data_IF_437195061229
#
_entry.id   IF_437195061229
#
_cell.length_a   1.000
_cell.length_b   1.000
_cell.length_c   1.000
_cell.angle_alpha   90.00
_cell.angle_beta   90.00
_cell.angle_gamma   90.00
#
_symmetry.space_group_name_H-M   'P 1'
#
loop_
_entity.id
_entity.type
_entity.pdbx_description
1 polymer ?
#
# COMPACT_ATOMS: atom_id res chain seq x y z
N UNK A 1 34.31 -16.53 -67.71
CA UNK A 1 32.71 -17.21 -67.37
C UNK A 1 31.80 -17.22 -66.53
N UNK A 2 30.81 -16.65 -66.34
CA UNK A 2 30.36 -16.21 -65.29
C UNK A 2 30.33 -17.05 -63.91
N UNK A 3 30.59 -16.51 -62.76
CA UNK A 3 30.15 -16.90 -61.61
C UNK A 3 28.79 -16.20 -61.25
N UNK A 4 27.50 -17.04 -61.15
CA UNK A 4 26.78 -16.68 -60.92
C UNK A 4 26.82 -17.29 -59.14
N UNK A 5 26.08 -15.81 -58.39
CA UNK A 5 26.11 -15.81 -56.74
C UNK A 5 25.12 -16.16 -56.78
N UNK A 6 24.19 -16.88 -56.36
CA UNK A 6 22.98 -17.80 -55.49
C UNK A 6 23.12 -16.30 -54.08
N UNK A 7 21.92 -15.57 -53.82
CA UNK A 7 21.89 -15.38 -52.25
C UNK A 7 20.95 -15.88 -51.83
N UNK A 8 21.72 -15.97 -50.85
CA UNK A 8 20.27 -17.01 -49.64
C UNK A 8 19.79 -16.03 -48.74
N UNK A 9 17.65 -15.76 -49.04
CA UNK A 9 17.40 -14.77 -48.37
C UNK A 9 17.15 -15.69 -47.15
N UNK A 10 17.81 -15.19 -45.79
CA UNK A 10 17.45 -15.82 -44.21
C UNK A 10 16.29 -15.21 -44.11
N UNK A 11 14.96 -15.94 -44.40
CA UNK A 11 13.54 -14.74 -43.76
C UNK A 11 13.89 -14.84 -42.12
N UNK A 12 14.17 -13.85 -41.56
CA UNK A 12 13.90 -14.14 -40.18
C UNK A 12 12.31 -13.76 -39.88
N UNK A 13 11.83 -14.11 -39.65
CA UNK A 13 10.43 -14.18 -39.06
C UNK A 13 10.30 -13.84 -37.68
N UNK A 14 10.54 -12.33 -37.39
CA UNK A 14 10.27 -11.65 -36.30
C UNK A 14 8.64 -11.87 -35.81
N UNK A 15 8.74 -12.94 -34.97
CA UNK A 15 7.77 -12.81 -33.86
C UNK A 15 7.29 -11.34 -33.44
N UNK A 16 6.47 -10.95 -34.13
CA UNK A 16 5.59 -9.42 -33.31
C UNK A 16 4.91 -10.28 -31.96
N UNK A 17 5.55 -10.11 -30.56
CA UNK A 17 4.76 -10.47 -29.50
C UNK A 17 3.45 -9.25 -29.77
N UNK A 18 2.45 -9.51 -30.13
CA UNK A 18 1.48 -8.65 -30.14
C UNK A 18 1.49 -8.40 -28.57
N UNK A 19 1.04 -7.21 -28.35
CA UNK A 19 0.65 -6.95 -26.70
C UNK A 19 -0.46 -7.45 -25.95
N UNK A 20 -0.32 -8.73 -25.27
CA UNK A 20 -1.53 -9.11 -24.69
C UNK A 20 -2.41 -8.10 -24.10
N UNK A 21 -3.53 -8.20 -24.27
CA UNK A 21 -4.66 -7.13 -23.56
C UNK A 21 -5.02 -7.77 -22.23
N UNK A 22 -4.41 -6.84 -21.47
CA UNK A 22 -4.78 -7.01 -20.16
C UNK A 22 -5.49 -7.34 -19.37
N UNK A 23 -5.88 -8.77 -19.78
CA UNK A 23 -7.15 -9.15 -18.59
C UNK A 23 -7.12 -7.89 -17.62
N UNK A 24 -8.62 -7.91 -17.04
CA UNK A 24 -9.06 -7.11 -16.01
C UNK A 24 -8.90 -7.49 -14.76
N UNK A 25 -8.72 -7.71 -13.75
CA UNK A 25 -8.82 -8.03 -12.41
C UNK A 25 -7.85 -8.89 -12.04
N UNK A 26 -6.29 -8.58 -12.80
CA UNK A 26 -5.24 -9.03 -12.39
C UNK A 26 -4.59 -7.86 -11.26
N UNK A 27 -3.87 -8.74 -10.73
CA UNK A 27 -2.81 -7.82 -9.58
C UNK A 27 -1.37 -8.51 -9.36
N UNK A 28 -0.15 -7.75 -8.95
CA UNK A 28 0.49 -8.65 -8.37
C UNK A 28 1.71 -8.06 -7.05
N UNK A 29 1.97 -8.30 -6.30
CA UNK A 29 2.77 -7.59 -5.35
C UNK A 29 4.33 -8.02 -4.92
N UNK A 30 5.33 -7.37 -5.25
CA UNK A 30 6.45 -7.65 -4.62
C UNK A 30 6.62 -6.75 -3.64
N UNK A 31 7.89 -7.71 -3.11
CA UNK A 31 8.20 -7.12 -1.67
C UNK A 31 9.53 -7.10 -1.44
N UNK A 32 10.36 -6.51 -1.14
CA UNK A 32 11.69 -6.86 -1.25
C UNK A 32 11.65 -5.95 0.74
N UNK A 33 12.58 -7.72 1.62
CA UNK A 33 12.90 -7.39 2.88
C UNK A 33 14.57 -7.32 3.07
N UNK A 34 14.99 -6.78 4.19
CA UNK A 34 15.87 -6.82 4.91
C UNK A 34 16.59 -8.17 5.65
N UNK A 35 15.35 -8.93 6.12
CA UNK A 35 15.15 -10.02 6.51
C UNK A 35 15.63 -11.52 5.12
N UNK A 36 15.26 -11.28 4.28
CA UNK A 36 15.72 -12.52 3.41
C UNK A 36 16.48 -11.97 2.44
N UNK A 37 17.49 -10.86 2.82
CA UNK A 37 19.11 -10.29 1.53
C UNK A 37 17.89 -9.53 0.99
N UNK A 38 16.91 -9.20 0.62
CA UNK A 38 16.18 -9.24 -0.94
C UNK A 38 16.79 -7.44 -1.43
N UNK A 39 17.75 -6.81 -0.47
CA UNK A 39 18.43 -5.59 -0.91
C UNK A 39 20.10 -5.41 -1.47
N UNK A 40 20.25 -6.73 -1.78
CA UNK A 40 21.81 -7.33 -1.94
C UNK A 40 21.66 -6.55 -3.69
N UNK A 41 20.59 -6.34 -4.44
CA UNK A 41 20.69 -6.35 -5.38
C UNK A 41 20.75 -4.65 -6.16
N UNK A 42 20.16 -3.83 -4.85
CA UNK A 42 19.52 -2.87 -5.13
C UNK A 42 20.92 -1.70 -4.89
N UNK A 43 20.90 -0.23 -5.63
CA UNK A 43 21.53 0.46 -5.90
C UNK A 43 22.07 1.30 -4.55
N UNK A 44 23.10 1.49 -4.21
CA UNK A 44 22.33 2.33 -3.32
C UNK A 44 23.51 3.82 -3.18
N UNK A 45 23.06 5.00 -2.79
CA UNK A 45 24.18 6.18 -2.65
C UNK A 45 23.63 6.53 -1.69
N UNK A 46 24.58 6.87 -0.77
CA UNK A 46 24.52 7.95 0.70
C UNK A 46 24.26 6.61 1.54
N UNK A 47 23.78 5.26 1.12
CA UNK A 47 22.91 4.50 1.82
C UNK A 47 23.55 3.14 2.21
N UNK A 48 23.91 2.69 3.33
CA UNK A 48 24.63 1.31 3.98
C UNK A 48 23.76 0.48 4.02
N UNK A 49 24.31 -1.00 4.30
CA UNK A 49 23.55 -2.37 4.16
C UNK A 49 23.98 -2.22 5.79
N UNK A 50 22.65 -2.24 6.99
CA UNK A 50 23.59 -2.86 7.89
C UNK A 50 23.91 -4.11 7.88
N UNK A 51 24.24 -5.19 9.41
CA UNK A 51 24.24 -6.26 9.19
C UNK A 51 23.17 -7.24 8.73
N UNK A 52 22.39 -6.64 9.52
CA UNK A 52 20.55 -7.54 9.42
C UNK A 52 20.30 -7.41 8.21
N UNK A 53 20.67 -6.49 7.14
CA UNK A 53 20.20 -6.12 5.80
C UNK A 53 19.36 -5.30 5.57
N UNK A 54 19.14 -4.84 6.55
CA UNK A 54 18.41 -3.22 6.68
C UNK A 54 19.27 -2.42 5.87
N UNK A 55 18.49 -1.14 5.21
CA UNK A 55 18.78 0.53 4.81
C UNK A 55 19.14 1.15 5.68
N UNK A 56 20.39 1.70 5.94
CA UNK A 56 20.29 2.84 6.40
C UNK A 56 21.16 4.04 5.87
N UNK A 57 21.07 5.48 6.51
CA UNK A 57 21.64 6.40 5.57
C UNK A 57 23.31 6.34 6.02
N UNK A 58 24.27 6.72 5.32
CA UNK A 58 25.67 6.62 5.63
C UNK A 58 25.87 7.96 6.06
N UNK A 59 26.84 8.74 7.09
CA UNK A 59 26.82 9.91 7.37
C UNK A 59 27.88 10.70 6.48
N UNK A 60 28.71 10.13 6.26
CA UNK A 60 30.51 10.01 5.83
C UNK A 60 30.42 9.89 4.07
N UNK A 61 29.13 9.46 3.57
CA UNK A 61 28.73 9.08 2.10
C UNK A 61 27.20 10.05 1.70
N UNK A 62 26.45 10.22 2.53
CA UNK A 62 25.28 11.07 1.99
C UNK A 62 25.15 12.33 1.94
N UNK A 63 24.38 13.09 1.50
CA UNK A 63 25.05 14.88 0.90
C UNK A 63 23.69 15.08 1.42
N UNK A 64 24.46 17.00 1.26
CA UNK A 64 23.55 18.07 1.95
C UNK A 64 22.30 17.77 1.12
N UNK A 65 21.15 17.93 1.56
CA UNK A 65 20.24 18.80 0.71
C UNK A 65 19.12 20.08 1.66
N UNK A 66 18.52 21.13 1.08
CA UNK A 66 17.35 21.90 1.34
C UNK A 66 16.20 21.36 1.29
N UNK A 67 15.10 22.02 2.25
CA UNK A 67 14.09 21.97 1.35
C UNK A 67 13.77 22.63 0.09
N UNK A 68 12.88 21.89 -0.59
CA UNK A 68 12.54 22.35 -2.28
C UNK A 68 11.89 23.76 -2.29
N UNK A 69 10.92 23.81 -1.21
CA UNK A 69 9.88 25.28 -0.94
C UNK A 69 10.99 26.16 0.28
N UNK A 70 10.84 27.68 -0.13
CA UNK A 70 10.66 28.16 1.38
C UNK A 70 10.21 27.98 2.49
N UNK A 71 10.08 28.63 3.45
CA UNK A 71 9.38 28.52 4.61
C UNK A 71 7.56 28.78 4.18
N UNK A 72 6.83 27.99 4.39
CA UNK A 72 5.02 28.04 4.21
C UNK A 72 4.81 27.87 2.55
N UNK A 73 6.07 28.04 1.62
CA UNK A 73 5.86 27.53 0.59
C UNK A 73 5.08 26.66 -0.14
N UNK A 74 4.71 25.95 0.70
CA UNK A 74 4.03 24.33 0.45
C UNK A 74 3.07 24.60 1.10
N UNK A 75 2.11 24.67 0.17
CA UNK A 75 0.63 24.34 0.50
C UNK A 75 0.23 25.67 2.09
N UNK A 76 1.42 26.59 2.18
CA UNK A 76 1.37 27.42 3.67
C UNK A 76 2.11 26.19 4.72
N UNK A 77 3.04 24.83 4.78
CA UNK A 77 3.23 24.33 5.38
C UNK A 77 4.81 23.99 4.50
N UNK A 78 5.72 22.91 4.97
CA UNK A 78 7.24 22.84 4.93
C UNK A 78 6.74 21.40 4.04
N UNK A 79 7.42 21.13 3.17
CA UNK A 79 7.68 19.69 1.92
C UNK A 79 8.56 18.89 2.81
N UNK A 80 9.83 19.18 3.42
CA UNK A 80 10.49 18.39 4.48
C UNK A 80 10.58 19.12 5.66
N UNK A 81 11.67 19.52 6.17
CA UNK A 81 11.90 19.89 7.53
C UNK A 81 11.91 21.52 7.69
N UNK A 82 11.76 22.31 6.41
CA UNK A 82 11.42 23.50 6.32
C UNK A 82 13.31 24.11 6.27
N UNK A 83 14.46 23.48 6.33
CA UNK A 83 15.62 23.78 6.62
C UNK A 83 16.63 22.85 5.90
N UNK A 84 17.68 22.36 6.03
CA UNK A 84 19.15 21.70 5.39
C UNK A 84 18.96 20.26 5.88
N UNK A 85 19.61 19.45 5.80
CA UNK A 85 19.21 18.08 6.09
C UNK A 85 20.52 17.26 5.09
N UNK A 86 20.67 16.18 5.25
CA UNK A 86 21.36 15.13 4.55
C UNK A 86 20.65 14.08 4.32
N UNK A 87 20.74 13.24 2.98
CA UNK A 87 20.43 11.77 2.17
C UNK A 87 20.88 11.86 1.36
N UNK A 88 20.31 10.61 1.37
CA UNK A 88 20.85 8.73 0.64
C UNK A 88 19.36 8.27 -0.32
N UNK A 89 20.35 7.91 -1.02
CA UNK A 89 19.11 6.98 -1.88
C UNK A 89 19.27 5.35 -2.08
N UNK A 90 18.50 4.62 -1.74
CA UNK A 90 18.23 2.55 -2.84
C UNK A 90 17.27 2.89 -3.69
N UNK A 91 17.56 2.16 -4.87
CA UNK A 91 16.75 2.33 -5.96
C UNK A 91 17.05 0.62 -6.09
N UNK A 92 15.83 0.05 -6.38
CA UNK A 92 15.56 -1.26 -6.98
C UNK A 92 16.36 -1.61 -7.87
N UNK A 93 16.47 -3.03 -8.31
CA UNK A 93 16.44 -3.61 -9.85
C UNK A 93 14.91 -3.04 -10.64
N UNK A 94 15.16 -2.97 -11.87
CA UNK A 94 13.99 -2.78 -12.70
C UNK A 94 13.40 -3.95 -12.58
N UNK A 95 11.86 -4.26 -12.74
CA UNK A 95 11.21 -5.50 -12.37
C UNK A 95 10.13 -4.84 -13.70
N UNK A 96 10.40 -6.23 -14.47
CA UNK A 96 9.09 -6.25 -15.37
C UNK A 96 8.18 -6.95 -14.94
N UNK A 97 6.73 -6.33 -15.45
CA UNK A 97 5.52 -6.82 -15.07
C UNK A 97 5.10 -7.96 -15.79
N UNK A 98 4.43 -8.86 -14.85
CA UNK A 98 3.95 -10.21 -16.09
C UNK A 98 3.08 -10.07 -16.54
N UNK A 99 2.24 -8.76 -16.05
CA UNK A 99 1.04 -8.74 -17.24
C UNK A 99 1.21 -6.62 -17.15
N UNK A 100 0.48 -6.25 -18.35
CA UNK A 100 0.28 -4.69 -18.52
C UNK A 100 -0.09 -4.21 -17.13
N UNK A 101 0.14 -3.51 -16.61
CA UNK A 101 -0.50 -2.86 -15.43
C UNK A 101 -0.94 -0.99 -15.55
N UNK A 102 -2.13 -1.17 -14.98
CA UNK A 102 -2.84 0.30 -14.50
C UNK A 102 -2.43 1.30 -13.51
N UNK A 103 -2.13 0.69 -12.21
CA UNK A 103 -2.08 1.21 -11.11
C UNK A 103 -0.94 0.53 -10.00
N UNK A 104 -0.51 1.38 -9.45
CA UNK A 104 0.56 0.87 -8.34
C UNK A 104 0.49 1.57 -6.98
N UNK A 105 0.87 0.81 -6.30
CA UNK A 105 0.52 1.58 -4.86
C UNK A 105 2.06 0.72 -3.91
N UNK A 106 2.45 1.96 -3.54
CA UNK A 106 3.88 1.72 -2.90
C UNK A 106 3.80 1.26 -1.13
N UNK A 107 4.43 -0.09 -0.73
CA UNK A 107 3.88 0.27 0.63
C UNK A 107 5.47 -0.14 1.63
N UNK A 108 5.94 0.69 2.90
CA UNK A 108 7.30 0.29 3.28
C UNK A 108 7.44 0.19 4.70
N UNK A 109 8.30 -0.22 5.27
CA UNK A 109 8.64 -0.93 6.88
C UNK A 109 9.79 -0.01 7.06
N UNK A 110 9.85 0.96 7.76
CA UNK A 110 10.67 1.93 7.96
C UNK A 110 10.52 2.25 9.79
N UNK A 111 11.63 2.69 10.30
CA UNK A 111 11.95 2.98 11.48
C UNK A 111 12.91 4.40 11.29
N UNK A 112 12.43 5.62 11.91
CA UNK A 112 12.60 7.16 11.45
C UNK A 112 12.88 7.66 13.02
N UNK A 113 13.26 7.31 13.78
CA UNK A 113 13.61 8.05 15.34
C UNK A 113 13.16 9.62 14.79
N UNK A 114 13.09 10.51 15.74
CA UNK A 114 12.81 11.96 15.79
C UNK A 114 14.53 12.60 14.98
N UNK A 115 14.04 13.49 13.74
CA UNK A 115 15.42 13.86 13.30
C UNK A 115 15.28 13.39 11.97
N UNK A 116 14.36 12.65 11.37
CA UNK A 116 14.98 11.53 10.49
C UNK A 116 13.60 11.18 10.06
N UNK A 117 13.92 10.92 8.50
CA UNK A 117 11.99 10.72 7.54
C UNK A 117 12.58 9.75 6.14
N UNK A 118 11.48 9.12 5.32
CA UNK A 118 11.55 8.76 4.16
C UNK A 118 10.89 9.32 3.09
N UNK A 119 11.49 9.18 1.86
CA UNK A 119 10.08 9.55 0.77
C UNK A 119 10.44 8.15 -0.07
N UNK A 120 8.93 7.81 -0.15
CA UNK A 120 9.23 6.90 -1.38
C UNK A 120 8.92 7.13 -2.27
N UNK A 121 9.59 6.86 -3.66
CA UNK A 121 9.36 7.21 -5.02
C UNK A 121 9.19 6.04 -6.08
N UNK A 122 8.25 5.99 -6.86
CA UNK A 122 8.24 4.74 -7.86
C UNK A 122 8.30 5.83 -9.52
N UNK A 123 8.90 4.94 -10.05
CA UNK A 123 8.55 5.28 -11.93
C UNK A 123 8.51 4.11 -12.57
N UNK A 124 7.20 4.14 -13.72
CA UNK A 124 6.74 3.01 -14.56
C UNK A 124 7.66 3.14 -15.79
N UNK A 125 7.11 1.69 -16.84
CA UNK A 125 7.65 2.13 -17.69
C UNK A 125 6.44 1.73 -19.01
N UNK A 126 6.43 2.71 -19.59
CA UNK A 126 5.32 3.01 -20.77
C UNK A 126 5.40 3.22 -21.95
N UNK A 127 4.67 2.21 -22.87
CA UNK A 127 5.44 2.11 -23.92
C UNK A 127 6.86 1.92 -24.80
N UNK A 128 7.65 1.65 -23.68
CA UNK A 128 9.23 1.55 -24.11
C UNK A 128 10.05 2.73 -23.31
N UNK A 129 9.21 4.00 -23.05
CA UNK A 129 9.79 4.96 -21.88
C UNK A 129 9.53 4.91 -20.35
N UNK A 130 10.44 5.62 -20.21
CA UNK A 130 10.37 5.70 -18.38
C UNK A 130 9.58 6.78 -18.38
N UNK A 131 8.67 6.95 -17.23
CA UNK A 131 8.03 8.29 -16.38
C UNK A 131 8.96 8.84 -15.85
N UNK A 132 9.01 10.16 -15.32
CA UNK A 132 9.56 10.48 -14.18
C UNK A 132 9.29 9.81 -13.06
N UNK A 133 10.55 10.13 -11.90
CA UNK A 133 9.94 10.19 -10.67
C UNK A 133 8.68 10.26 -9.90
N UNK A 134 7.55 9.90 -9.55
CA UNK A 134 6.44 10.24 -8.83
C UNK A 134 6.98 10.12 -7.20
N UNK A 135 6.43 10.79 -6.37
CA UNK A 135 6.63 10.99 -4.93
C UNK A 135 5.32 9.94 -4.62
N UNK A 136 5.28 8.86 -3.85
CA UNK A 136 4.16 8.47 -3.12
C UNK A 136 4.23 8.81 -1.41
N UNK A 137 4.92 9.60 -1.28
CA UNK A 137 4.48 9.84 0.59
C UNK A 137 5.84 10.20 0.68
N UNK A 138 5.55 11.33 1.74
CA UNK A 138 6.94 11.49 2.79
C UNK A 138 6.22 11.09 4.27
N UNK A 139 7.19 9.96 4.49
CA UNK A 139 6.95 9.71 5.78
C UNK A 139 7.60 9.59 7.19
N UNK A 140 7.45 10.11 8.33
CA UNK A 140 8.21 9.77 9.36
C UNK A 140 6.93 8.66 10.74
N UNK A 141 7.67 8.05 11.61
CA UNK A 141 7.25 7.71 12.65
C UNK A 141 6.79 8.71 13.67
N UNK A 142 7.18 10.09 13.93
CA UNK A 142 6.80 10.98 14.59
C UNK A 142 6.74 12.28 13.90
N UNK A 143 5.74 13.31 14.23
CA UNK A 143 5.60 14.33 13.19
C UNK A 143 6.39 15.72 13.67
N UNK A 144 7.18 15.80 14.77
CA UNK A 144 7.96 16.66 14.95
C UNK A 144 9.09 17.38 14.19
N UNK A 145 9.40 16.67 13.37
CA UNK A 145 10.99 17.07 12.45
C UNK A 145 10.19 17.21 11.35
N UNK A 146 9.08 16.11 10.51
CA UNK A 146 8.39 16.37 8.99
C UNK A 146 7.32 15.75 9.37
N UNK A 147 5.93 16.52 8.72
CA UNK A 147 4.81 16.31 8.75
C UNK A 147 4.68 15.28 7.57
N UNK A 148 3.87 13.92 7.81
CA UNK A 148 3.65 13.01 6.97
C UNK A 148 2.91 13.81 5.94
N UNK A 149 3.21 13.49 4.74
CA UNK A 149 2.34 13.71 3.64
C UNK A 149 2.16 12.91 2.41
N UNK A 150 1.29 12.75 1.51
CA UNK A 150 1.38 12.82 0.14
C UNK A 150 1.84 14.05 -0.70
N UNK A 151 1.99 13.76 -1.75
CA UNK A 151 2.57 14.87 -2.50
C UNK A 151 1.71 15.67 -3.83
N UNK A 152 1.63 16.79 -3.78
CA UNK A 152 0.80 17.37 -4.18
C UNK A 152 0.36 17.04 -6.08
N UNK A 153 -0.40 16.78 -6.37
CA UNK A 153 -1.26 16.54 -7.66
C UNK A 153 -0.17 16.38 -8.88
N UNK A 154 1.07 15.34 -8.41
CA UNK A 154 1.84 15.43 -9.47
C UNK A 154 1.61 14.24 -11.01
N UNK A 155 1.79 15.27 -12.18
CA UNK A 155 1.49 14.60 -13.33
C UNK A 155 2.17 14.39 -13.86
N UNK A 156 2.58 13.63 -15.14
CA UNK A 156 2.51 14.17 -17.02
C UNK A 156 1.91 13.72 -17.89
N UNK A 157 2.50 13.08 -18.92
CA UNK A 157 2.09 12.92 -20.37
C UNK A 157 1.30 11.26 -19.82
N UNK A 158 1.92 10.44 -19.41
CA UNK A 158 1.22 9.02 -19.16
C UNK A 158 0.64 8.76 -17.72
N UNK A 159 1.08 9.31 -17.16
CA UNK A 159 1.11 8.79 -15.28
C UNK A 159 0.40 10.12 -14.09
N UNK A 160 -0.36 10.08 -13.62
CA UNK A 160 -0.61 10.41 -12.53
C UNK A 160 -0.54 9.77 -11.34
N UNK A 161 -0.21 10.44 -10.42
CA UNK A 161 -0.83 10.27 -8.71
C UNK A 161 -1.80 10.59 -8.02
N UNK A 162 -2.42 9.79 -7.31
CA UNK A 162 -3.63 10.32 -6.63
C UNK A 162 -3.58 10.21 -5.03
N UNK A 163 -3.27 10.87 -4.67
CA UNK A 163 -2.65 10.69 -2.82
C UNK A 163 -2.08 9.23 -2.91
N UNK A 164 -2.14 8.22 -3.06
CA UNK A 164 -1.31 7.10 -2.88
C UNK A 164 -1.18 6.12 -4.04
N UNK A 165 -2.04 6.72 -4.73
CA UNK A 165 -2.00 5.54 -5.99
C UNK A 165 -1.21 6.21 -7.60
N UNK A 166 0.36 5.55 -7.86
CA UNK A 166 -0.06 6.03 -9.39
C UNK A 166 -0.71 5.20 -10.28
N UNK A 167 -1.09 6.08 -10.93
CA UNK A 167 -2.37 5.61 -12.13
C UNK A 167 -2.15 6.42 -13.85
N UNK A 168 -1.41 5.43 -14.43
CA UNK A 168 -1.71 5.29 -15.68
C UNK A 168 -2.64 6.18 -16.25
N UNK A 169 -2.43 7.06 -16.93
CA UNK A 169 -3.41 7.61 -17.78
C UNK A 169 -3.47 7.49 -19.15
N UNK A 170 -2.06 7.14 -19.96
CA UNK A 170 -2.14 7.06 -21.21
C UNK A 170 -3.52 5.90 -21.79
N UNK A 171 -4.44 6.60 -22.55
CA UNK A 171 -5.41 5.34 -23.27
C UNK A 171 -4.83 4.40 -24.30
N UNK A 172 -5.15 3.02 -23.84
CA UNK A 172 -4.82 1.49 -24.67
C UNK A 172 -3.45 1.10 -24.33
N UNK A 173 -2.56 2.29 -23.49
CA UNK A 173 -1.28 1.68 -22.81
C UNK A 173 -1.66 0.94 -21.37
N UNK A 174 -0.26 0.76 -21.01
CA UNK A 174 -0.34 0.29 -19.99
C UNK A 174 1.36 -0.35 -19.53
N UNK A 175 1.56 0.31 -17.96
CA UNK A 175 2.96 0.13 -17.43
C UNK A 175 3.22 -1.55 -17.78
N UNK A 176 4.69 -1.76 -18.10
CA UNK A 176 5.34 -2.90 -18.38
C UNK A 176 6.57 -3.44 -17.51
N UNK A 177 7.25 -2.56 -16.82
CA UNK A 177 7.98 -2.17 -16.05
C UNK A 177 8.13 -1.33 -14.76
N UNK A 178 8.66 -1.85 -13.26
CA UNK A 178 8.65 -0.59 -12.64
C UNK A 178 9.77 -0.50 -11.91
N UNK A 179 10.17 0.73 -11.07
CA UNK A 179 11.38 0.72 -9.92
C UNK A 179 10.70 1.30 -9.03
N UNK A 180 11.02 1.31 -7.65
CA UNK A 180 11.09 1.99 -6.46
C UNK A 180 12.43 2.91 -5.59
N UNK A 181 12.23 3.49 -5.49
CA UNK A 181 13.03 4.64 -5.24
C UNK A 181 12.66 4.74 -3.51
N UNK A 182 13.68 4.63 -2.49
CA UNK A 182 13.43 5.00 -1.26
C UNK A 182 14.57 6.06 -0.70
N UNK A 183 14.35 7.10 -0.60
CA UNK A 183 15.14 8.61 0.10
C UNK A 183 15.30 8.28 1.48
N UNK A 184 16.48 8.45 2.26
CA UNK A 184 16.46 8.32 3.75
C UNK A 184 17.01 9.97 3.79
N UNK A 185 16.69 10.19 4.85
CA UNK A 185 17.13 11.71 5.56
C UNK A 185 17.29 11.75 6.85
N UNK A 186 17.94 12.71 7.06
CA UNK A 186 18.69 13.17 8.64
C UNK A 186 18.52 14.72 8.70
N UNK A 187 18.29 15.06 9.77
CA UNK A 187 17.98 16.87 9.74
C UNK A 187 19.48 17.08 10.10
N UNK A 188 20.48 16.41 11.19
CA UNK A 188 21.70 16.41 11.45
C UNK A 188 22.60 15.95 10.94
N UNK A 189 22.19 14.62 10.37
CA UNK A 189 23.70 13.44 10.01
C UNK A 189 24.17 12.54 11.11
N UNK A 190 23.29 13.30 12.50
CA UNK A 190 23.25 11.89 13.80
C UNK A 190 22.77 10.61 14.03
N UNK A 191 21.43 11.53 14.02
CA UNK A 191 20.24 10.13 13.78
C UNK A 191 20.11 9.54 12.27
N UNK A 192 20.04 8.51 12.19
CA UNK A 192 19.77 7.42 10.98
C UNK A 192 18.10 6.76 10.50
N UNK A 193 17.02 6.74 9.56
CA UNK A 193 16.21 6.54 9.50
C UNK A 193 16.74 4.99 8.52
N UNK A 194 15.68 3.74 8.92
CA UNK A 194 15.83 2.43 8.92
C UNK A 194 15.23 2.09 7.83
N UNK A 195 15.22 1.12 6.62
CA UNK A 195 14.10 1.11 5.97
C UNK A 195 14.67 -0.66 6.22
N UNK A 196 13.50 -1.33 6.57
CA UNK A 196 13.32 -2.69 7.18
C UNK A 196 13.24 -3.48 5.27
N UNK A 197 11.64 -3.13 4.85
CA UNK A 197 11.21 -3.61 4.10
C UNK A 197 10.43 -2.64 2.72
N UNK A 198 10.62 -3.01 1.66
CA UNK A 198 10.02 -1.92 0.41
C UNK A 198 8.82 -2.80 -0.47
N UNK A 199 7.50 -2.80 -0.82
CA UNK A 199 6.62 -3.13 -1.61
C UNK A 199 6.28 -2.28 -2.53
N UNK A 200 5.61 -3.28 -3.87
CA UNK A 200 5.10 -2.76 -4.83
C UNK A 200 4.00 -3.26 -5.12
N UNK A 201 2.81 -3.13 -5.29
CA UNK A 201 1.57 -3.97 -5.43
C UNK A 201 1.04 -2.91 -6.83
N UNK A 202 0.86 -4.10 -7.81
CA UNK A 202 0.64 -3.70 -9.20
C UNK A 202 -0.58 -3.95 -9.73
N UNK A 203 -1.67 -3.34 -10.35
CA UNK A 203 -3.17 -4.20 -11.16
C UNK A 203 -3.34 -3.71 -12.30
N UNK A 204 -4.19 -4.49 -13.05
CA UNK A 204 -4.80 -3.47 -13.72
C UNK A 204 -6.29 -2.86 -12.92
N UNK A 205 -6.82 -2.05 -14.18
CA UNK A 205 -8.45 -1.34 -13.65
C UNK A 205 -9.26 -2.27 -13.00
N UNK A 206 -9.73 -1.90 -11.80
CA UNK A 206 -11.12 -2.97 -11.49
C UNK A 206 -12.22 -3.45 -12.53
N UNK A 207 -12.38 -4.71 -12.28
CA UNK A 207 -13.67 -5.05 -13.00
C UNK A 207 -15.27 -5.32 -13.02
N UNK A 208 -15.56 -3.84 -13.61
CA UNK A 208 -17.07 -3.66 -13.53
C UNK A 208 -18.18 -4.68 -13.06
N UNK A 209 -17.71 -6.19 -13.63
CA UNK A 209 -18.58 -7.11 -13.19
C UNK A 209 -17.53 -8.32 -12.50
N UNK A 210 -16.70 -8.53 -12.05
CA UNK A 210 -15.80 -9.37 -11.47
C UNK A 210 -16.75 -10.61 -11.32
N UNK A 211 -15.40 -11.98 -11.97
CA UNK A 211 -16.43 -13.13 -11.83
C UNK A 211 -15.79 -14.16 -10.04
N UNK A 212 -16.55 -13.99 -9.84
CA UNK A 212 -16.66 -14.76 -8.15
C UNK A 212 -15.91 -15.79 -7.98
N UNK A 213 -15.01 -16.59 -8.02
CA UNK A 213 -15.02 -18.39 -7.80
C UNK A 213 -15.17 -18.42 -6.06
N UNK A 214 -15.54 -20.13 -6.65
CA UNK A 214 -16.23 -20.09 -5.13
C UNK A 214 -15.22 -20.28 -4.04
N UNK A 215 -15.67 -19.97 -2.64
CA UNK A 215 -14.76 -20.28 -1.76
C UNK A 215 -14.53 -21.64 -1.20
N UNK A 216 -14.05 -22.19 -0.38
CA UNK A 216 -13.51 -23.31 0.60
C UNK A 216 -14.27 -23.32 1.85
N UNK A 217 -15.51 -24.22 1.65
CA UNK A 217 -16.65 -24.92 2.63
C UNK A 217 -15.37 -25.66 4.18
N UNK A 218 -14.36 -25.60 3.72
CA UNK A 218 -13.31 -26.41 4.86
C UNK A 218 -12.98 -25.07 5.75
N UNK A 219 -12.66 -24.01 4.88
CA UNK A 219 -12.34 -22.27 5.91
C UNK A 219 -13.10 -21.53 6.49
N UNK A 220 -14.41 -22.17 6.29
CA UNK A 220 -15.56 -21.21 6.78
C UNK A 220 -16.09 -21.78 8.21
N UNK A 221 -16.99 -20.89 8.99
CA UNK A 221 -17.40 -21.21 10.22
C UNK A 221 -16.12 -21.20 11.34
N UNK A 222 -15.04 -19.78 10.83
CA UNK A 222 -14.22 -19.14 11.75
C UNK A 222 -14.52 -18.15 11.61
N UNK A 223 -14.10 -17.34 12.52
CA UNK A 223 -14.37 -15.86 12.99
C UNK A 223 -13.21 -15.22 14.18
N UNK A 224 -12.17 -14.76 13.97
CA UNK A 224 -11.27 -14.55 14.58
C UNK A 224 -11.79 -13.61 15.27
N UNK A 225 -10.85 -13.16 16.75
CA UNK A 225 -11.37 -12.12 17.69
C UNK A 225 -10.62 -11.45 17.86
N UNK A 226 -11.19 -10.44 16.74
CA UNK A 226 -10.82 -8.62 16.33
C UNK A 226 -11.88 -8.23 17.34
N UNK A 227 -11.01 -6.96 18.07
CA UNK A 227 -11.41 -6.39 18.98
C UNK A 227 -12.81 -5.20 17.76
N UNK A 228 -13.51 -4.65 18.85
CA UNK A 228 -14.78 -4.13 18.13
C UNK A 228 -14.89 -2.61 18.50
N UNK A 229 -14.23 -1.46 17.72
CA UNK A 229 -14.36 -0.41 17.78
C UNK A 229 -14.60 0.31 16.73
N UNK A 230 -15.94 0.81 17.20
CA UNK A 230 -16.84 1.83 16.52
C UNK A 230 -15.90 3.81 16.27
N UNK A 231 -16.11 4.36 15.04
CA UNK A 231 -15.38 5.37 14.65
C UNK A 231 -16.49 6.32 15.34
N UNK A 232 -17.62 5.78 14.75
CA UNK A 232 -18.31 6.62 15.36
C UNK A 232 -18.97 7.59 16.71
N UNK A 233 -18.43 6.88 17.23
CA UNK A 233 -18.08 6.91 19.16
C UNK A 233 -16.98 8.27 19.34
N UNK A 234 -16.25 8.80 18.58
CA UNK A 234 -15.50 9.57 18.37
C UNK A 234 -16.22 11.04 18.13
N UNK A 235 -16.65 12.23 18.02
CA UNK A 235 -17.37 13.35 18.33
C UNK A 235 -16.54 14.14 17.39
N UNK A 236 -15.50 14.64 17.50
CA UNK A 236 -14.43 15.14 16.89
C UNK A 236 -13.73 15.15 15.52
N UNK A 237 -14.22 13.91 14.70
CA UNK A 237 -13.65 13.49 13.74
C UNK A 237 -13.94 11.90 13.43
N UNK A 238 -14.87 11.58 13.92
CA UNK A 238 -14.68 10.04 13.76
C UNK A 238 -15.38 9.47 12.61
N UNK A 239 -16.36 10.41 12.07
CA UNK A 239 -16.23 10.43 10.85
C UNK A 239 -15.74 9.54 9.92
N UNK A 240 -14.70 10.67 9.77
CA UNK A 240 -13.73 10.05 8.72
C UNK A 240 -12.08 9.02 9.12
N UNK A 241 -12.14 8.72 9.93
CA UNK A 241 -11.24 7.67 10.67
C UNK A 241 -11.39 6.03 10.49
N UNK A 242 -12.26 5.51 9.74
CA UNK A 242 -12.63 4.26 9.39
C UNK A 242 -11.11 3.42 8.87
N UNK A 243 -10.08 4.20 8.47
CA UNK A 243 -8.87 3.46 8.29
C UNK A 243 -8.49 3.58 9.69
N UNK A 244 -7.67 4.38 9.88
CA UNK A 244 -6.72 3.81 11.30
C UNK A 244 -7.66 3.18 12.67
N UNK A 245 -9.12 3.13 12.67
CA UNK A 245 -10.35 2.40 13.45
C UNK A 245 -9.44 1.29 13.11
N UNK A 246 -9.61 0.95 12.01
CA UNK A 246 -9.51 -0.54 11.23
C UNK A 246 -7.77 -1.13 11.67
N UNK A 247 -6.94 -0.20 11.31
CA UNK A 247 -5.50 -0.57 11.73
C UNK A 247 -5.39 -0.93 13.49
N UNK A 248 -6.07 -0.03 13.99
CA UNK A 248 -5.65 -0.14 15.31
C UNK A 248 -6.46 -1.49 16.16
N UNK A 249 -8.18 -1.99 15.74
CA UNK A 249 -8.51 -3.27 15.63
C UNK A 249 -7.68 -4.24 15.74
N UNK A 250 -6.87 -4.77 14.03
CA UNK A 250 -5.68 -5.41 13.77
C UNK A 250 -4.33 -5.21 14.91
N UNK A 251 -3.88 -4.15 15.09
CA UNK A 251 -2.94 -4.31 16.04
C UNK A 251 -3.07 -4.68 17.31
N UNK A 252 -4.20 -4.14 17.90
CA UNK A 252 -4.60 -4.51 19.40
C UNK A 252 -5.12 -6.39 19.20
N UNK A 253 -5.43 -6.91 18.24
CA UNK A 253 -5.79 -7.92 17.85
C UNK A 253 -4.30 -9.16 17.84
N UNK A 254 -3.38 -8.34 17.47
CA UNK A 254 -1.91 -8.75 17.87
C UNK A 254 -1.19 -8.56 19.09
N UNK A 255 -1.11 -7.46 19.49
CA UNK A 255 -0.58 -7.16 20.44
C UNK A 255 -1.53 -7.22 22.03
N UNK A 256 -2.64 -8.04 22.04
CA UNK A 256 -3.40 -8.24 23.29
C UNK A 256 -3.60 -7.11 24.15
N UNK A 257 -3.79 -5.48 23.40
CA UNK A 257 -3.17 -4.52 24.04
C UNK A 257 -4.64 -4.23 24.94
N UNK A 258 -4.33 -4.24 26.12
CA UNK A 258 -5.49 -3.93 27.28
C UNK A 258 -5.91 -2.20 27.48
N UNK A 259 -5.37 -0.79 26.43
CA UNK A 259 -6.03 0.19 26.55
C UNK A 259 -7.18 0.65 26.03
N UNK A 260 -7.78 -0.46 25.14
CA UNK A 260 -8.94 -0.35 24.83
C UNK A 260 -9.23 0.53 23.47
N UNK A 261 -10.38 0.60 22.90
CA UNK A 261 -10.70 1.43 22.03
C UNK A 261 -10.02 2.67 21.37
N UNK A 262 -10.77 3.57 22.93
CA UNK A 262 -10.29 5.05 22.64
C UNK A 262 -8.91 5.34 22.37
N UNK A 263 -8.06 4.93 23.44
CA UNK A 263 -6.45 5.08 23.00
C UNK A 263 -5.71 4.73 21.90
N UNK A 264 -6.25 3.71 21.25
CA UNK A 264 -5.64 2.65 20.43
C UNK A 264 -6.06 3.63 19.01
N UNK A 265 -7.49 3.58 18.97
CA UNK A 265 -7.56 4.18 17.46
C UNK A 265 -7.08 6.15 18.23
N UNK A 266 -7.08 6.81 18.53
CA UNK A 266 -6.72 8.35 18.97
C UNK A 266 -4.62 7.84 18.37
N UNK A 267 -4.27 6.55 18.84
CA UNK A 267 -2.54 6.68 18.29
C UNK A 267 -2.77 6.32 16.93
N UNK A 268 -3.97 5.54 16.59
CA UNK A 268 -3.50 5.61 14.93
C UNK A 268 -3.77 6.58 14.20
N UNK A 269 -4.66 7.60 14.72
CA UNK A 269 -5.47 8.56 13.66
C UNK A 269 -3.94 9.66 13.87
N UNK A 270 -3.55 10.03 15.07
CA UNK A 270 -2.00 10.99 14.88
C UNK A 270 -1.25 10.04 14.23
N UNK A 271 -0.85 8.84 14.27
CA UNK A 271 -0.12 7.94 13.17
C UNK A 271 0.18 8.26 11.75
N UNK A 272 -0.95 8.05 11.39
CA UNK A 272 -1.31 7.94 9.92
C UNK A 272 -1.71 9.53 9.03
N UNK A 273 -2.10 10.43 10.14
CA UNK A 273 -2.73 11.64 9.47
C UNK A 273 -1.90 12.24 8.08
N UNK A 274 -2.24 12.24 7.13
CA UNK A 274 -1.40 12.91 5.99
C UNK A 274 -2.10 14.30 5.86
N UNK A 275 -0.72 15.10 6.21
CA UNK A 275 -1.41 16.88 6.66
C UNK A 275 -1.95 17.35 5.19
N UNK A 276 -1.33 16.99 3.91
CA UNK A 276 -1.47 17.19 2.47
C UNK A 276 -2.59 17.06 1.83
N UNK A 277 -3.27 15.68 2.09
CA UNK A 277 -4.85 15.38 2.14
C UNK A 277 -5.91 15.70 3.33
N UNK A 278 -5.02 16.29 4.04
CA UNK A 278 -6.19 16.52 4.91
C UNK A 278 -6.76 15.68 5.65
N UNK A 279 -6.39 14.33 5.78
CA UNK A 279 -6.98 12.98 6.20
C UNK A 279 -6.03 11.83 6.65
N UNK A 280 -6.83 10.44 6.83
CA UNK A 280 -6.56 9.57 7.06
C UNK A 280 -6.59 8.59 6.10
N UNK A 281 -6.85 8.62 5.28
CA UNK A 281 -7.15 7.45 4.11
C UNK A 281 -5.92 7.43 3.07
N UNK A 282 -4.96 7.44 3.60
CA UNK A 282 -3.37 7.06 2.85
C UNK A 282 -3.22 6.05 3.25
N UNK A 283 -3.36 4.83 2.38
CA UNK A 283 -3.27 3.32 2.51
C UNK A 283 -2.17 3.08 3.00
N UNK A 284 -1.31 3.30 2.35
CA UNK A 284 0.30 2.95 2.72
C UNK A 284 0.55 3.58 4.08
N UNK A 285 -0.29 4.89 4.38
CA UNK A 285 0.59 5.53 5.76
C UNK A 285 -0.17 4.57 7.14
N UNK A 286 -0.89 3.94 6.84
CA UNK A 286 -2.01 2.86 7.86
C UNK A 286 -0.90 1.45 8.10
N UNK A 287 -0.53 1.17 6.65
CA UNK A 287 0.53 -0.23 6.67
C UNK A 287 2.03 0.26 7.08
N UNK A 288 2.64 1.63 7.19
CA UNK A 288 3.88 1.91 7.58
C UNK A 288 3.41 2.68 9.05
N UNK A 289 2.46 2.68 9.41
CA UNK A 289 2.28 3.16 11.13
C UNK A 289 2.01 1.91 11.83
N UNK A 290 1.43 0.92 11.13
CA UNK A 290 1.60 -0.99 11.80
C UNK A 290 3.02 -1.14 11.53
N UNK A 291 3.76 -1.19 10.69
CA UNK A 291 5.32 -1.51 10.69
C UNK A 291 5.94 -1.02 11.47
N UNK A 292 5.71 0.61 11.97
CA UNK A 292 6.37 1.37 12.99
C UNK A 292 6.11 0.76 14.54
N UNK A 293 5.01 -0.01 14.58
CA UNK A 293 4.75 -0.97 15.79
C UNK A 293 5.24 -1.99 15.65
N UNK A 294 6.03 -2.33 14.73
CA UNK A 294 6.66 -4.13 14.77
C UNK A 294 5.98 -5.06 14.53
N UNK A 295 5.22 -4.63 13.41
CA UNK A 295 4.83 -5.22 12.40
C UNK A 295 5.25 -5.58 10.83
N UNK A 296 5.11 -6.46 10.32
CA UNK A 296 4.99 -6.76 8.72
C UNK A 296 3.47 -6.39 8.17
N UNK A 297 3.60 -5.26 7.53
CA UNK A 297 2.49 -4.17 6.59
C UNK A 297 2.71 -3.38 5.85
N UNK A 298 1.59 -3.94 5.10
CA UNK A 298 1.83 -3.60 3.36
C UNK A 298 0.25 -3.67 2.62
N UNK A 299 0.24 -2.53 2.30
CA UNK A 299 -1.20 -2.41 1.02
C UNK A 299 -1.18 -3.96 -0.33
N UNK A 300 -1.81 -4.52 -0.21
CA UNK A 300 -2.15 -6.11 -1.36
C UNK A 300 -3.14 -5.43 -2.05
N UNK A 301 -3.61 -6.50 -3.09
CA UNK A 301 -4.67 -6.60 -4.28
C UNK A 301 -4.62 -7.77 -4.23
N UNK A 302 -6.11 -8.54 -4.30
CA UNK A 302 -6.63 -9.59 -4.16
C UNK A 302 -7.91 -9.39 -5.24
N UNK A 303 -7.94 -10.83 -5.65
CA UNK A 303 -9.17 -11.31 -6.73
C UNK A 303 -10.08 -12.29 -6.78
N UNK A 304 -9.95 -12.29 -5.31
CA UNK A 304 -11.36 -12.95 -4.69
C UNK A 304 -10.92 -13.15 -3.54
N UNK A 305 -12.40 -13.62 -2.31
CA UNK A 305 -12.05 -13.76 -1.01
C UNK A 305 -11.44 -15.69 -0.89
N UNK A 306 -11.74 -16.52 -2.04
CA UNK A 306 -10.87 -17.31 -1.91
C UNK A 306 -9.67 -17.16 -1.83
N UNK A 307 -8.87 -16.28 -2.30
CA UNK A 307 -7.55 -15.78 -1.99
C UNK A 307 -7.46 -15.19 -0.49
N UNK A 308 -8.56 -14.42 0.64
CA UNK A 308 -8.05 -14.16 1.68
C UNK A 308 -8.72 -15.22 2.51
N UNK A 309 -9.47 -16.21 2.43
CA UNK A 309 -9.77 -17.65 3.08
C UNK A 309 -8.45 -18.13 3.97
N UNK A 310 -7.38 -18.18 3.41
CA UNK A 310 -5.89 -19.16 3.43
C UNK A 310 -5.45 -18.28 4.72
N UNK A 311 -5.73 -17.13 4.22
CA UNK A 311 -5.03 -15.79 5.59
C UNK A 311 -5.41 -15.80 6.59
N UNK A 312 -7.02 -15.84 6.76
CA UNK A 312 -7.94 -16.00 7.82
C UNK A 312 -7.63 -17.15 8.26
N UNK A 313 -7.36 -18.55 7.80
CA UNK A 313 -7.09 -19.61 8.52
C UNK A 313 -6.04 -19.84 9.23
N UNK A 314 -4.96 -18.87 8.61
CA UNK A 314 -3.54 -18.60 9.02
C UNK A 314 -3.59 -17.56 10.58
N UNK A 315 -4.86 -16.91 10.70
CA UNK A 315 -4.98 -16.28 12.01
C UNK A 315 -4.79 -14.87 11.53
N UNK A 316 -4.98 -14.44 10.27
CA UNK A 316 -4.32 -12.93 9.90
C UNK A 316 -5.95 -12.42 9.33
N UNK A 317 -6.23 -11.60 10.49
CA UNK A 317 -7.11 -10.58 9.67
C UNK A 317 -7.04 -9.59 8.67
N UNK A 318 -7.79 -9.29 7.91
CA UNK A 318 -7.46 -8.77 6.87
C UNK A 318 -8.33 -7.75 6.36
N UNK A 319 -7.62 -5.91 6.18
CA UNK A 319 -8.80 -4.63 6.09
C UNK A 319 -8.72 -4.55 4.80
N UNK A 320 -10.42 -4.38 4.27
CA UNK A 320 -10.73 -3.99 3.01
C UNK A 320 -10.60 -2.63 2.57
N UNK A 321 -10.36 -1.95 1.80
CA UNK A 321 -10.90 -1.13 1.04
C UNK A 321 -12.52 -1.68 0.45
N UNK A 322 -13.41 -0.77 1.06
CA UNK A 322 -14.79 -1.19 -0.01
C UNK A 322 -15.28 -0.06 -0.44
N UNK A 323 -16.13 -0.10 -1.16
CA UNK A 323 -17.30 0.84 -1.58
C UNK A 323 -18.46 0.80 -2.18
N UNK A 324 -19.83 1.50 -1.59
CA UNK A 324 -20.92 0.97 -2.39
C UNK A 324 -21.94 2.09 -2.54
N UNK A 325 -22.72 2.30 -3.57
CA UNK A 325 -24.48 2.90 -3.30
C UNK A 325 -25.53 2.85 -2.90
N UNK A 326 -26.09 3.27 -2.97
CA UNK A 326 -27.30 3.18 -1.48
C UNK A 326 -27.95 1.94 -2.17
N UNK A 327 -28.10 1.23 -1.06
CA UNK A 327 -29.11 -0.29 -1.25
C UNK A 327 -28.37 -1.44 -2.01
N UNK A 328 -26.94 -1.09 -2.40
CA UNK A 328 -26.03 -2.01 -3.09
C UNK A 328 -25.57 -3.00 -1.81
N UNK A 329 -25.18 -3.01 -0.26
CA UNK A 329 -25.10 -3.51 0.57
C UNK A 329 -25.68 -3.93 2.11
N UNK A 330 -26.32 -5.21 1.96
CA UNK A 330 -27.84 -5.21 3.31
C UNK A 330 -26.82 -5.00 4.30
N UNK A 331 -27.64 -4.27 5.49
CA UNK A 331 -27.56 -4.32 6.50
C UNK A 331 -26.12 -3.74 6.88
N UNK A 332 -25.67 -2.88 6.29
CA UNK A 332 -24.36 -1.65 6.04
C UNK A 332 -24.81 -0.55 7.06
N UNK A 333 -24.07 -0.04 8.23
CA UNK A 333 -24.40 1.08 8.92
C UNK A 333 -24.45 2.30 8.40
N UNK A 334 -24.13 2.29 7.18
CA UNK A 334 -24.16 3.42 6.49
C UNK A 334 -24.66 3.16 5.27
N UNK A 335 -25.90 3.98 4.61
CA UNK A 335 -26.26 3.83 3.35
C UNK A 335 -25.09 3.62 2.35
N UNK A 336 -24.22 4.28 1.81
CA UNK A 336 -23.26 4.34 0.73
C UNK A 336 -22.60 5.08 1.67
N UNK A 337 -20.77 4.85 0.39
CA UNK A 337 -19.78 5.65 0.83
C UNK A 337 -18.92 5.34 -0.68
N UNK A 338 -18.28 6.25 -1.04
CA UNK A 338 -16.94 6.55 -1.95
C UNK A 338 -15.66 5.93 -1.60
N UNK A 339 -15.67 5.31 -0.24
CA UNK A 339 -14.11 4.73 0.10
C UNK A 339 -14.56 4.32 1.77
N UNK A 340 -14.74 3.52 2.14
CA UNK A 340 -14.69 2.55 3.95
C UNK A 340 -13.56 1.86 4.20
N UNK A 341 -13.25 1.44 5.29
CA UNK A 341 -12.10 0.74 5.34
C UNK A 341 -13.04 -0.23 6.71
N UNK A 342 -12.89 -1.55 6.57
CA UNK A 342 -13.57 -2.51 7.44
C UNK A 342 -12.69 -3.62 7.34
N UNK A 343 -12.79 -4.68 8.71
CA UNK A 343 -11.80 -6.20 8.96
C UNK A 343 -12.28 -6.80 8.41
N UNK A 344 -12.20 -7.66 7.76
CA UNK A 344 -12.35 -8.76 7.70
C UNK A 344 -12.20 -10.11 8.69
N UNK A 345 -12.88 -10.51 9.84
CA UNK A 345 -12.50 -11.36 10.63
C UNK A 345 -12.67 -12.85 10.01
N UNK A 346 -13.75 -13.13 9.22
CA UNK A 346 -13.78 -14.49 8.67
C UNK A 346 -14.60 -14.72 8.27
N UNK A 347 -15.48 -15.94 8.26
CA UNK A 347 -16.51 -16.27 7.04
C UNK A 347 -17.22 -17.50 8.74
N UNK A 348 -18.70 -16.68 7.93
CA UNK A 348 -19.85 -17.71 8.92
C UNK A 348 -19.52 -19.00 8.20
N UNK A 349 -20.98 -20.21 8.50
CA UNK A 349 -20.92 -21.49 8.36
C UNK A 349 -21.45 -21.54 6.88
N UNK A 350 -21.98 -20.87 6.10
CA UNK A 350 -22.37 -20.91 4.71
C UNK A 350 -21.75 -19.97 3.55
N UNK A 351 -20.43 -19.34 4.17
CA UNK A 351 -19.41 -18.28 3.52
C UNK A 351 -20.08 -16.91 3.44
N UNK A 352 -20.16 -16.70 3.72
CA UNK A 352 -20.57 -15.22 4.18
C UNK A 352 -19.79 -14.62 4.93
N UNK A 353 -18.84 -12.96 4.84
CA UNK A 353 -17.79 -12.58 5.38
C UNK A 353 -18.14 -11.87 6.60
N UNK A 354 -17.32 -12.26 7.26
CA UNK A 354 -17.99 -11.51 9.14
C UNK A 354 -17.08 -10.85 9.23
N UNK A 355 -17.17 -9.30 9.34
CA UNK A 355 -16.40 -8.35 9.38
C UNK A 355 -16.48 -7.10 10.80
N UNK A 356 -15.69 -6.41 11.48
CA UNK A 356 -15.78 -5.47 11.87
C UNK A 356 -16.24 -4.24 11.21
N UNK A 357 -17.25 -3.81 11.04
CA UNK A 357 -17.40 -2.51 9.99
C UNK A 357 -17.75 -1.42 11.27
N UNK A 358 -15.98 -0.28 11.33
CA UNK A 358 -16.03 0.81 12.31
C UNK A 358 -17.02 1.53 12.19
N UNK A 359 -17.75 2.02 10.98
CA UNK A 359 -18.80 3.02 11.27
C UNK A 359 -20.30 2.87 11.86
N UNK A 360 -20.22 1.28 12.30
CA UNK A 360 -21.21 1.35 13.48
C UNK A 360 -21.56 2.06 14.19
N UNK A 361 -22.94 2.59 14.65
CA UNK A 361 -22.92 3.62 15.91
C UNK A 361 -22.84 3.27 17.05
N UNK A 362 -22.29 1.74 17.87
CA UNK A 362 -21.33 1.62 19.26
C UNK A 362 -20.18 0.18 18.58
N UNK A 363 -19.57 0.28 19.67
CA UNK A 363 -18.25 -1.12 19.80
C UNK A 363 -19.08 -2.06 19.71
N UNK A 364 -20.42 -2.37 20.35
CA UNK A 364 -20.94 -4.06 20.37
C UNK A 364 -21.69 -3.81 19.39
N UNK A 365 -22.33 -2.95 17.91
CA UNK A 365 -22.63 -3.41 17.02
C UNK A 365 -21.72 -3.13 15.71
N UNK A 366 -20.31 -3.08 16.19
CA UNK A 366 -19.02 -2.56 15.13
C UNK A 366 -19.35 -4.69 14.21
N UNK A 367 -19.34 -5.42 15.04
CA UNK A 367 -19.53 -6.98 14.64
C UNK A 367 -19.98 -6.76 13.23
N UNK A 368 -20.64 -7.82 12.12
CA UNK A 368 -21.88 -8.00 11.37
C UNK A 368 -20.91 -8.52 10.24
N UNK A 369 -22.00 -9.78 9.47
CA UNK A 369 -21.91 -10.34 8.56
C UNK A 369 -23.03 -9.79 7.28
N UNK A 370 -21.93 -9.99 5.99
CA UNK A 370 -22.42 -9.49 5.00
C UNK A 370 -22.87 -10.68 4.25
N UNK A 371 -23.73 -10.66 3.05
CA UNK A 371 -23.78 -11.69 2.21
C UNK A 371 -22.52 -10.93 1.00
N UNK A 372 -22.26 -12.49 1.16
CA UNK A 372 -21.03 -12.71 -0.08
C UNK A 372 -21.03 -12.33 -1.29
N UNK A 373 -22.28 -12.55 -1.73
CA UNK A 373 -23.10 -12.28 -2.93
C UNK A 373 -22.99 -10.60 -2.94
N UNK A 374 -23.29 -9.73 -2.24
CA UNK A 374 -22.83 -8.60 -2.13
C UNK A 374 -21.62 -7.73 -1.88
N UNK A 375 -21.05 -8.05 -0.65
CA UNK A 375 -19.72 -7.73 -0.51
C UNK A 375 -18.61 -7.89 -1.68
N UNK A 376 -18.31 -9.40 -1.89
CA UNK A 376 -17.43 -9.84 -2.46
C UNK A 376 -17.18 -8.88 -4.12
N UNK A 377 -18.33 -8.75 -4.97
CA UNK A 377 -18.21 -8.23 -5.84
C UNK A 377 -18.19 -6.90 -6.41
N UNK A 378 -18.45 -6.01 -5.10
CA UNK A 378 -18.41 -4.37 -4.80
C UNK A 378 -16.99 -4.36 -4.43
N UNK A 379 -16.46 -5.25 -3.52
CA UNK A 379 -14.99 -5.14 -3.35
C UNK A 379 -13.92 -5.08 -4.42
N UNK A 380 -14.29 -6.07 -5.42
CA UNK A 380 -13.12 -6.45 -6.41
C UNK A 380 -13.72 -5.07 -7.52
N UNK A 381 -15.00 -4.51 -7.65
CA UNK A 381 -15.22 -4.09 -8.63
C UNK A 381 -15.23 -2.52 -8.19
N UNK A 382 -15.33 -1.93 -6.93
CA UNK A 382 -14.73 -1.02 -6.53
C UNK A 382 -13.73 -0.19 -6.23
N UNK A 383 -12.92 -1.32 -5.60
CA UNK A 383 -11.68 -0.80 -4.82
C UNK A 383 -10.77 -1.26 -5.34
N UNK A 384 -10.81 -2.54 -6.54
CA UNK A 384 -9.92 -3.43 -6.99
C UNK A 384 -9.02 -4.50 -6.25
N UNK A 385 -10.13 -5.29 -5.45
CA UNK A 385 -9.57 -6.14 -4.66
C UNK A 385 -8.37 -5.20 -3.36
N UNK A 386 -8.30 -4.29 -2.68
CA UNK A 386 -7.27 -3.52 -2.46
C UNK A 386 -7.58 -4.22 -0.91
N UNK A 387 -6.51 -4.45 -0.07
CA UNK A 387 -6.48 -4.80 1.34
C UNK A 387 -5.32 -4.14 2.25
N UNK A 388 -5.48 -4.29 3.23
CA UNK A 388 -4.10 -4.42 4.03
C UNK A 388 -3.71 -5.67 4.61
N UNK A 389 -2.65 -6.10 5.01
CA UNK A 389 -2.36 -6.99 5.28
C UNK A 389 -1.14 -6.45 6.53
N UNK A 390 -1.63 -7.09 8.41
CA UNK A 390 -0.82 -6.55 9.09
C UNK A 390 -0.49 -8.05 10.00
N UNK A 391 0.15 -8.24 10.43
CA UNK A 391 1.16 -9.01 10.89
C UNK A 391 2.13 -9.36 11.50
N UNK A 392 3.02 -10.07 12.56
CA UNK A 392 3.92 -10.36 13.08
C UNK A 392 4.98 -10.95 12.14
N UNK A 393 6.30 -10.26 12.20
CA UNK A 393 7.48 -10.54 11.55
C UNK A 393 7.90 -12.03 10.90
N UNK A 394 7.30 -12.94 11.84
CA UNK A 394 7.84 -14.17 11.69
C UNK A 394 6.43 -15.11 11.87
N UNK A 395 5.32 -14.36 11.74
CA UNK A 395 4.10 -15.04 11.74
C UNK A 395 4.39 -15.95 10.33
N UNK A 396 3.56 -17.46 10.83
CA UNK A 396 3.49 -18.14 9.02
C UNK A 396 2.08 -17.56 8.40
N UNK A 397 2.59 -17.04 7.17
CA UNK A 397 1.54 -16.72 5.80
C UNK A 397 1.08 -17.27 4.68
N UNK A 398 0.50 -17.34 4.15
CA UNK A 398 0.41 -17.80 2.63
C UNK A 398 1.03 -17.14 1.79
N UNK A 399 1.61 -17.76 0.48
CA UNK A 399 2.50 -16.64 -0.92
C UNK A 399 1.08 -15.69 -0.65
N UNK A 400 2.18 -14.90 -1.22
CA UNK A 400 1.41 -13.37 -1.92
C UNK A 400 1.40 -13.98 -3.59
#
# INVERSE_FOLDING_TARGET
>A
MTQSRTAVLALIITLALAPSVATAGQSASTRWAASRGDFLTWQLSGVGRAADGSLQLLPGQSWSGTDPYGPGGYYGGTYYNGGSFFQGEATSPIVSSAFGFREAIASWEATTPTGTWVETLVRVQVGGAWTKWFSLGVWASDSSTVQRHSADSQADTVARVSIDTLIVTAKKSAATAWQVKTRLFSANGVATPVLHASALTTSTSPETRPTVPAGNPARWNQVLAVPRCSQMVYPDGGEVWCSPTSTAMVLQYWTADTRGCEANVRAAVAGVHDWYYGGHGNWPFNTAYAAGQGFQAHVARFTSFAQLEPWLSAGVPVILSVAWGKGELTGAPIPSTAGHLIVLAGFDAVGNPVVNDPAAASDTAVRRTYYRSELEPLWLSRSGGTAYLVYPRDWPVPAL
#
